data_IF_827687655724
#
_entry.id   IF_827687655724
#
_cell.length_a   1.000
_cell.length_b   1.000
_cell.length_c   1.000
_cell.angle_alpha   90.00
_cell.angle_beta   90.00
_cell.angle_gamma   90.00
#
_symmetry.space_group_name_H-M   'P 1'
#
loop_
_entity.id
_entity.type
_entity.pdbx_description
1 polymer ?
#
# COMPACT_ATOMS: atom_id res chain seq x y z
N UNK A 1 -18.06 17.82 -17.47
CA UNK A 1 -16.89 18.05 -16.86
C UNK A 1 -16.33 17.44 -17.71
N UNK A 2 -15.11 18.23 -17.76
CA UNK A 2 -14.25 17.57 -18.74
C UNK A 2 -12.84 16.40 -17.88
N UNK A 3 -12.27 15.47 -18.45
CA UNK A 3 -11.25 15.12 -17.49
C UNK A 3 -9.63 15.60 -17.97
N UNK A 4 -9.11 16.53 -17.24
CA UNK A 4 -7.88 17.72 -17.75
C UNK A 4 -6.70 17.04 -16.86
N UNK A 5 -6.64 16.25 -15.96
CA UNK A 5 -5.20 15.49 -15.35
C UNK A 5 -4.21 15.15 -16.63
N UNK A 6 -3.22 15.53 -16.46
CA UNK A 6 -1.61 15.55 -16.66
C UNK A 6 -1.36 13.84 -16.93
N UNK A 7 -1.78 12.87 -17.15
CA UNK A 7 -1.18 11.63 -16.80
C UNK A 7 -0.01 11.20 -17.89
N UNK A 8 0.55 10.51 -17.36
CA UNK A 8 1.42 9.58 -18.35
C UNK A 8 0.63 8.37 -18.84
N UNK A 9 -0.16 8.43 -19.35
CA UNK A 9 -1.31 7.84 -19.93
C UNK A 9 -2.04 8.51 -20.49
N UNK A 10 -3.46 7.12 -21.15
CA UNK A 10 -4.51 7.98 -21.74
C UNK A 10 -5.87 7.70 -21.10
N UNK A 11 -6.76 8.16 -21.50
CA UNK A 11 -7.87 8.07 -21.09
C UNK A 11 -9.19 6.87 -22.42
N UNK A 12 -9.88 5.72 -21.58
CA UNK A 12 -10.78 5.26 -22.25
C UNK A 12 -12.00 4.98 -22.08
N UNK A 13 -13.12 5.76 -22.55
CA UNK A 13 -12.98 6.23 -23.91
C UNK A 13 -11.95 7.11 -24.17
N UNK A 14 -11.39 7.89 -25.24
CA UNK A 14 -10.82 9.13 -24.67
C UNK A 14 -11.51 10.46 -25.29
N UNK A 15 -12.37 10.37 -25.33
CA UNK A 15 -14.07 11.29 -24.43
C UNK A 15 -13.83 11.63 -23.22
N UNK A 16 -13.39 11.25 -22.89
CA UNK A 16 -13.31 11.62 -20.74
C UNK A 16 -12.45 12.88 -21.16
N UNK A 17 -11.62 13.20 -22.05
CA UNK A 17 -10.77 13.97 -22.17
C UNK A 17 -11.06 15.46 -22.98
N UNK A 18 -12.08 15.13 -24.02
CA UNK A 18 -11.76 15.95 -24.78
C UNK A 18 -14.02 16.82 -24.64
N UNK A 19 -14.60 16.06 -24.09
CA UNK A 19 -15.84 16.44 -24.75
C UNK A 19 -16.69 16.36 -22.78
N UNK A 20 -17.58 17.44 -22.37
CA UNK A 20 -17.65 17.42 -21.65
C UNK A 20 -18.64 16.25 -21.06
N UNK A 21 -18.31 15.49 -19.73
CA UNK A 21 -18.73 14.52 -19.15
C UNK A 21 -20.76 14.75 -18.75
N UNK A 22 -21.12 13.75 -18.29
CA UNK A 22 -22.41 13.97 -17.44
C UNK A 22 -22.25 12.97 -16.37
N UNK A 23 -23.12 13.29 -14.95
CA UNK A 23 -23.21 12.62 -13.95
C UNK A 23 -23.51 10.39 -14.32
N UNK A 24 -22.42 10.41 -13.40
CA UNK A 24 -22.46 8.48 -13.60
C UNK A 24 -21.72 7.94 -15.33
N UNK A 25 -20.98 9.07 -15.49
CA UNK A 25 -20.09 8.52 -16.64
C UNK A 25 -18.92 7.77 -16.06
N UNK A 26 -18.47 6.77 -16.56
CA UNK A 26 -17.27 6.24 -15.76
C UNK A 26 -15.81 6.36 -17.47
N UNK A 27 -14.62 6.13 -16.68
CA UNK A 27 -14.28 6.89 -18.06
C UNK A 27 -12.44 5.74 -17.04
N UNK A 28 -11.84 5.03 -18.07
CA UNK A 28 -10.50 3.79 -17.26
C UNK A 28 -9.32 4.88 -17.37
N UNK A 29 -8.27 4.56 -17.02
CA UNK A 29 -7.07 4.79 -17.19
C UNK A 29 -5.94 3.42 -17.94
N UNK A 30 -5.32 4.03 -18.51
CA UNK A 30 -4.22 3.09 -19.45
C UNK A 30 -3.38 3.92 -19.22
N UNK A 31 -2.22 3.20 -18.33
CA UNK A 31 -0.90 4.04 -18.77
C UNK A 31 -0.12 3.66 -20.01
N UNK A 32 1.04 4.27 -20.10
CA UNK A 32 1.96 4.46 -21.50
C UNK A 32 2.83 2.73 -21.18
N UNK A 33 3.25 2.72 -22.50
CA UNK A 33 4.12 1.40 -21.71
C UNK A 33 5.35 1.58 -20.96
N UNK A 34 5.78 0.66 -20.30
CA UNK A 34 6.95 1.36 -19.24
C UNK A 34 6.40 2.12 -17.74
N UNK A 35 4.97 2.42 -17.90
CA UNK A 35 4.20 2.98 -16.75
C UNK A 35 3.00 2.02 -15.83
N UNK A 36 3.22 1.85 -14.92
CA UNK A 36 2.30 1.49 -13.91
C UNK A 36 1.30 2.00 -13.30
N UNK A 37 -0.02 1.62 -12.87
CA UNK A 37 -1.21 2.15 -12.63
C UNK A 37 -0.97 2.06 -11.01
N UNK A 38 -1.15 3.07 -10.33
CA UNK A 38 -1.84 3.42 -8.56
C UNK A 38 -2.50 4.39 -8.56
N UNK A 39 -3.86 3.67 -7.79
CA UNK A 39 -5.18 3.61 -7.62
C UNK A 39 -6.03 3.14 -8.17
N UNK A 40 -7.43 3.92 -8.48
CA UNK A 40 -8.73 2.98 -9.49
C UNK A 40 -8.24 2.84 -10.94
N UNK A 41 -8.09 1.97 -11.10
CA UNK A 41 -8.25 2.08 -13.01
C UNK A 41 -9.56 2.92 -13.86
N UNK A 42 -10.82 3.06 -13.09
CA UNK A 42 -11.82 3.68 -13.15
C UNK A 42 -12.18 5.03 -12.62
N UNK A 43 -12.86 5.96 -12.90
CA UNK A 43 -12.91 7.01 -12.52
C UNK A 43 -14.35 7.13 -12.51
N UNK A 44 -15.23 7.72 -11.98
CA UNK A 44 -16.96 8.22 -11.82
C UNK A 44 -16.88 9.45 -12.12
N UNK A 45 -17.61 10.50 -12.93
CA UNK A 45 -18.11 11.43 -12.68
C UNK A 45 -19.21 11.90 -12.09
N UNK A 46 -19.27 12.57 -10.90
CA UNK A 46 -20.02 13.00 -10.01
C UNK A 46 -20.48 14.18 -10.41
N UNK A 47 -21.79 14.86 -9.36
CA UNK A 47 -22.19 16.08 -9.58
C UNK A 47 -20.64 17.03 -9.27
N UNK A 48 -19.96 16.68 -7.80
CA UNK A 48 -18.67 17.52 -7.19
C UNK A 48 -17.33 17.39 -8.56
N UNK A 49 -17.52 16.65 -9.52
CA UNK A 49 -16.52 16.01 -10.21
C UNK A 49 -15.91 14.88 -10.60
N UNK A 50 -14.75 14.52 -10.94
CA UNK A 50 -14.45 13.15 -10.77
C UNK A 50 -14.35 12.75 -9.57
N UNK A 51 -14.75 11.27 -9.44
CA UNK A 51 -14.27 10.04 -8.15
C UNK A 51 -13.05 9.71 -8.20
N UNK A 52 -12.40 10.84 -7.12
CA UNK A 52 -10.95 10.44 -6.73
C UNK A 52 -9.76 11.02 -7.83
N UNK A 53 -8.88 11.19 -6.62
CA UNK A 53 -7.87 12.23 -6.93
C UNK A 53 -6.13 11.49 -6.73
N UNK A 54 -6.45 10.34 -6.79
CA UNK A 54 -5.10 9.14 -6.44
C UNK A 54 -4.79 9.02 -7.49
N UNK A 55 -5.08 8.57 -8.88
CA UNK A 55 -4.82 7.65 -10.17
C UNK A 55 -3.67 8.07 -10.84
N UNK A 56 -2.49 7.52 -10.94
CA UNK A 56 -1.21 7.89 -11.71
C UNK A 56 -0.82 6.82 -11.90
N UNK A 57 0.07 7.35 -13.21
CA UNK A 57 0.92 6.14 -13.67
C UNK A 57 2.40 6.94 -13.32
N UNK A 58 3.01 5.43 -12.72
CA UNK A 58 4.38 5.98 -12.70
C UNK A 58 5.57 5.23 -13.25
N UNK A 59 6.26 5.23 -13.63
CA UNK A 59 7.60 4.63 -14.35
C UNK A 59 7.55 3.41 -13.75
N UNK A 60 7.71 2.20 -14.50
CA UNK A 60 8.16 0.65 -13.74
C UNK A 60 9.45 0.56 -13.99
N UNK A 61 10.58 2.03 -14.76
CA UNK A 61 11.92 2.12 -14.36
C UNK A 61 11.87 3.13 -13.41
N UNK A 62 11.30 3.69 -12.11
CA UNK A 62 11.29 4.57 -11.74
C UNK A 62 12.19 3.04 -10.84
N UNK A 63 13.21 3.40 -9.98
CA UNK A 63 13.63 2.36 -8.87
C UNK A 63 13.09 2.25 -8.12
N UNK A 64 12.60 1.05 -7.22
CA UNK A 64 11.63 0.75 -6.21
C UNK A 64 11.78 1.90 -5.53
N UNK A 65 12.92 2.64 -5.05
CA UNK A 65 13.51 3.26 -3.52
C UNK A 65 13.02 4.81 -4.18
N UNK A 66 12.81 5.04 -5.35
CA UNK A 66 12.49 6.64 -5.85
C UNK A 66 10.55 6.74 -5.73
N UNK A 67 10.43 5.23 -6.39
CA UNK A 67 8.53 5.73 -6.22
C UNK A 67 7.99 5.00 -4.33
N UNK A 68 9.18 4.58 -3.65
CA UNK A 68 9.13 4.68 -2.31
C UNK A 68 9.53 5.70 -1.88
N UNK A 69 10.44 6.91 -2.20
CA UNK A 69 10.83 7.81 -1.46
C UNK A 69 9.88 8.90 -1.53
N UNK A 70 9.46 8.94 -2.59
CA UNK A 70 8.36 10.37 -2.89
C UNK A 70 7.38 10.51 -2.03
N UNK A 71 6.46 9.25 -2.90
CA UNK A 71 4.79 9.05 -2.40
C UNK A 71 4.99 8.29 -0.98
N UNK A 72 6.21 7.92 0.15
CA UNK A 72 5.55 7.54 1.45
C UNK A 72 5.85 8.81 1.92
N UNK A 73 6.54 10.16 1.99
CA UNK A 73 6.85 10.94 2.35
C UNK A 73 5.58 11.61 2.74
N UNK A 74 4.90 12.13 1.75
CA UNK A 74 3.79 12.83 1.80
C UNK A 74 2.67 11.93 2.41
N UNK A 75 2.53 10.61 2.34
CA UNK A 75 1.59 8.97 3.08
C UNK A 75 2.10 9.13 4.13
N UNK A 76 3.43 9.61 5.04
CA UNK A 76 3.56 9.30 6.37
C UNK A 76 2.96 10.35 6.86
N UNK A 77 3.49 11.86 6.20
CA UNK A 77 3.13 12.84 6.57
C UNK A 77 1.68 13.33 6.93
N UNK A 78 0.79 13.01 5.68
CA UNK A 78 -0.50 12.54 6.33
C UNK A 78 -1.08 11.87 6.80
N UNK A 79 -0.77 10.67 7.84
CA UNK A 79 -0.95 9.84 8.97
C UNK A 79 -0.69 10.69 10.33
N UNK A 80 -0.88 12.05 10.55
CA UNK A 80 -0.69 12.95 11.54
C UNK A 80 -1.37 12.38 12.61
N UNK A 81 -0.93 12.17 13.97
CA UNK A 81 -1.38 10.42 14.60
C UNK A 81 -1.21 9.45 15.14
N UNK A 82 -0.30 8.76 13.85
CA UNK A 82 -0.75 7.86 13.86
C UNK A 82 0.99 6.77 15.13
N UNK A 83 0.57 6.76 16.35
CA UNK A 83 1.66 5.71 16.96
C UNK A 83 2.08 4.50 16.98
N UNK A 84 1.11 3.51 16.42
CA UNK A 84 1.59 2.68 15.68
C UNK A 84 1.00 1.52 14.10
N UNK A 85 2.09 0.74 13.62
CA UNK A 85 1.71 0.93 11.97
C UNK A 85 1.61 -0.82 12.62
N UNK A 86 0.97 -1.44 11.64
CA UNK A 86 0.74 -2.51 11.57
C UNK A 86 0.85 -3.39 10.03
N UNK A 87 1.59 -4.26 10.01
CA UNK A 87 2.06 -4.72 8.42
C UNK A 87 0.75 -5.99 8.58
N UNK A 88 0.31 -5.97 7.30
CA UNK A 88 -0.06 -7.18 6.86
C UNK A 88 0.38 -8.39 5.50
N UNK A 89 1.09 -8.97 5.48
CA UNK A 89 1.85 -9.48 4.27
C UNK A 89 1.05 -10.63 4.00
N UNK A 90 0.37 -10.95 2.72
CA UNK A 90 0.11 -12.00 2.21
C UNK A 90 0.87 -12.68 1.51
N UNK A 91 1.15 -13.70 1.34
CA UNK A 91 2.33 -15.08 0.93
C UNK A 91 1.37 -15.73 0.08
N UNK A 92 0.80 -15.40 -0.55
CA UNK A 92 0.25 -16.27 -2.06
C UNK A 92 0.75 -17.11 -2.84
N UNK A 93 0.43 -18.26 -2.97
CA UNK A 93 1.00 -19.39 -4.06
C UNK A 93 1.64 -18.65 -5.55
N UNK A 94 0.81 -17.49 -5.61
CA UNK A 94 0.66 -16.56 -6.95
C UNK A 94 2.01 -15.72 -6.95
N UNK A 95 2.77 -15.51 -5.86
CA UNK A 95 3.83 -14.87 -5.61
C UNK A 95 4.73 -15.63 -5.86
N UNK A 96 5.78 -14.87 -6.74
CA UNK A 96 7.00 -15.32 -6.94
C UNK A 96 8.24 -15.02 -6.20
N UNK A 97 9.02 -15.87 -5.46
CA UNK A 97 10.40 -15.05 -4.61
C UNK A 97 10.37 -13.59 -4.40
N UNK A 98 10.47 -12.81 -5.70
CA UNK A 98 11.05 -12.09 -5.84
C UNK A 98 10.02 -10.58 -5.64
N UNK A 99 9.10 -11.67 -5.91
CA UNK A 99 8.15 -10.34 -5.61
C UNK A 99 7.97 -10.15 -4.10
N UNK A 100 7.91 -11.09 -3.20
CA UNK A 100 7.98 -11.43 -1.78
C UNK A 100 9.31 -10.25 -1.42
N UNK A 101 10.41 -10.14 -2.12
CA UNK A 101 11.58 -9.33 -1.49
C UNK A 101 11.24 -8.48 -1.77
N UNK A 102 10.50 -7.95 -2.61
CA UNK A 102 10.05 -6.65 -3.18
C UNK A 102 8.93 -6.02 -1.73
N UNK A 103 8.39 -6.81 -1.40
CA UNK A 103 7.70 -6.75 -0.47
C UNK A 103 8.21 -6.34 1.06
N UNK A 104 9.17 -6.89 1.26
CA UNK A 104 10.15 -6.69 2.81
C UNK A 104 11.04 -5.74 2.32
N UNK A 105 11.22 -5.31 1.17
CA UNK A 105 11.94 -3.97 0.92
C UNK A 105 11.59 -2.72 0.71
N UNK A 106 9.94 -3.07 0.30
CA UNK A 106 8.97 -1.97 0.75
C UNK A 106 8.84 -1.54 2.46
N UNK A 107 8.40 -2.47 3.05
CA UNK A 107 8.05 -2.52 4.44
C UNK A 107 9.31 -1.64 5.64
N UNK A 108 11.02 -2.27 4.38
CA UNK A 108 11.69 -2.03 5.62
C UNK A 108 12.10 -0.07 5.35
N UNK A 109 11.86 -0.08 3.65
CA UNK A 109 12.01 1.70 3.83
C UNK A 109 10.95 2.27 4.70
N UNK A 110 9.66 2.13 4.67
CA UNK A 110 8.73 2.83 5.63
C UNK A 110 9.27 2.84 7.25
N UNK A 111 9.89 1.81 7.50
CA UNK A 111 10.73 1.80 8.91
C UNK A 111 11.57 2.75 9.01
N UNK A 112 12.54 3.18 7.67
CA UNK A 112 13.43 3.31 7.76
C UNK A 112 12.88 5.29 8.05
N UNK A 113 11.91 5.13 7.66
CA UNK A 113 11.63 6.84 7.42
C UNK A 113 10.20 7.11 8.55
N UNK A 114 10.31 6.04 9.13
CA UNK A 114 8.93 6.08 10.65
C UNK A 114 9.79 5.78 11.59
N UNK A 115 10.98 6.45 11.89
CA UNK A 115 11.84 5.48 13.05
C UNK A 115 10.84 5.42 14.31
N UNK A 116 11.07 4.24 15.09
CA UNK A 116 10.66 3.66 15.68
C UNK A 116 11.26 4.21 17.28
N UNK A 117 10.26 4.50 18.04
CA UNK A 117 10.61 4.98 19.19
C UNK A 117 9.90 4.42 20.71
N UNK A 118 9.94 5.38 22.09
CA UNK A 118 8.41 5.06 22.83
C UNK A 118 7.50 5.34 22.41
N UNK A 119 7.25 6.21 21.20
CA UNK A 119 5.82 6.50 20.80
C UNK A 119 5.22 5.54 19.56
N UNK A 120 6.24 5.53 18.46
CA UNK A 120 6.24 5.15 17.77
C UNK A 120 6.53 3.54 17.60
N UNK A 121 5.74 2.67 17.47
CA UNK A 121 6.10 1.12 17.19
C UNK A 121 5.60 0.50 15.91
N UNK A 122 6.06 -0.47 15.58
CA UNK A 122 5.49 -0.99 14.65
C UNK A 122 5.40 -2.75 14.78
N UNK A 123 4.62 -3.49 13.71
CA UNK A 123 4.78 -5.15 14.23
C UNK A 123 4.39 -5.15 12.54
N UNK A 124 4.60 -7.18 12.52
CA UNK A 124 4.47 -7.25 11.02
C UNK A 124 3.54 -8.91 11.41
N UNK A 125 2.43 -9.34 10.77
CA UNK A 125 1.93 -10.57 10.79
C UNK A 125 2.02 -11.20 9.42
N UNK A 126 2.57 -12.07 8.76
CA UNK A 126 2.74 -12.89 7.68
C UNK A 126 1.07 -13.95 7.80
N UNK A 127 0.71 -13.96 6.75
CA UNK A 127 -0.22 -14.89 6.29
C UNK A 127 0.34 -15.96 5.24
N UNK A 128 -0.32 -16.98 5.37
CA UNK A 128 0.36 -18.62 4.89
C UNK A 128 -0.54 -19.61 5.11
N UNK A 129 -0.17 -20.46 4.58
CA UNK A 129 -1.18 -21.52 3.93
C UNK A 129 -1.35 -22.30 5.84
N UNK A 130 -0.86 -21.96 6.65
CA UNK A 130 -0.85 -23.68 7.69
C UNK A 130 -0.95 -22.28 9.11
N UNK A 131 -1.52 -21.06 8.40
CA UNK A 131 -2.18 -19.98 9.51
C UNK A 131 -1.62 -18.40 9.46
N UNK A 132 -1.24 -17.91 10.34
CA UNK A 132 -0.90 -16.40 10.29
C UNK A 132 0.11 -16.15 11.60
N UNK A 133 1.41 -15.84 11.34
CA UNK A 133 2.20 -15.82 12.32
C UNK A 133 2.65 -14.39 12.47
N UNK A 134 3.07 -14.40 13.88
CA UNK A 134 3.00 -12.73 13.97
C UNK A 134 4.82 -13.06 14.70
N UNK A 135 5.25 -12.59 12.97
CA UNK A 135 6.74 -12.55 12.62
C UNK A 135 7.29 -11.51 13.65
N UNK A 136 6.75 -10.15 13.87
CA UNK A 136 7.14 -8.75 14.53
C UNK A 136 6.14 -8.41 15.40
N UNK A 137 6.51 -8.25 17.07
CA UNK A 137 5.55 -7.55 18.08
C UNK A 137 5.57 -6.50 17.46
N UNK A 138 4.21 -5.51 17.78
CA UNK A 138 3.34 -4.77 17.20
C UNK A 138 3.95 -3.52 18.16
N UNK A 139 4.64 -3.89 19.35
CA UNK A 139 5.26 -3.20 20.30
C UNK A 139 6.89 -3.30 20.05
N UNK A 140 7.35 -3.19 19.09
CA UNK A 140 8.72 -3.06 18.97
C UNK A 140 8.57 -1.88 18.59
N UNK A 141 9.97 -0.90 19.35
CA UNK A 141 9.93 0.05 19.16
C UNK A 141 11.13 0.57 19.48
N UNK A 142 11.79 -0.11 18.45
CA UNK A 142 13.56 -0.06 17.84
C UNK A 142 13.42 -0.26 16.31
N UNK A 143 13.93 0.46 15.91
CA UNK A 143 14.10 0.65 14.23
C UNK A 143 15.35 -0.78 14.00
N UNK A 144 16.50 -0.66 14.00
CA UNK A 144 17.12 -2.12 13.99
C UNK A 144 16.96 -2.82 14.23
N UNK A 145 15.83 -3.38 15.47
CA UNK A 145 15.65 -4.50 15.94
C UNK A 145 14.70 -5.09 15.07
N UNK A 146 13.74 -4.01 14.43
CA UNK A 146 12.90 -4.41 13.47
C UNK A 146 13.15 -4.99 12.28
N UNK A 147 14.08 -3.94 11.99
CA UNK A 147 15.09 -4.17 10.50
C UNK A 147 15.43 -5.36 10.36
N UNK A 148 16.46 -6.44 12.02
CA UNK A 148 16.73 -7.44 11.66
C UNK A 148 16.02 -8.24 11.49
N UNK A 149 14.74 -8.60 12.84
CA UNK A 149 13.50 -9.40 12.52
C UNK A 149 13.31 -9.55 11.17
N UNK A 150 12.89 -8.44 10.51
CA UNK A 150 11.90 -8.38 9.27
C UNK A 150 12.95 -8.96 7.89
N UNK A 151 14.46 -8.85 8.55
CA UNK A 151 15.40 -9.82 7.07
C UNK A 151 14.99 -11.07 7.53
N UNK A 152 14.69 -12.00 8.87
CA UNK A 152 14.52 -13.28 9.00
C UNK A 152 13.19 -13.83 8.74
N UNK A 153 12.18 -12.80 8.48
CA UNK A 153 10.84 -13.47 7.78
C UNK A 153 11.39 -14.39 6.72
N UNK A 154 10.94 -15.35 6.38
CA UNK A 154 10.42 -16.38 5.78
C UNK A 154 9.42 -16.25 4.71
N UNK A 155 9.63 -16.62 3.32
CA UNK A 155 8.76 -17.26 2.05
C UNK A 155 7.83 -18.77 2.15
N UNK A 156 7.06 -18.81 2.76
CA UNK A 156 5.95 -19.69 3.15
C UNK A 156 5.30 -20.53 2.34
N UNK A 157 5.17 -20.00 0.87
CA UNK A 157 4.39 -20.30 -0.23
C UNK A 157 2.78 -20.92 0.31
N UNK A 158 1.83 -20.33 0.25
CA UNK A 158 0.36 -20.88 0.54
C UNK A 158 -0.62 -19.90 -0.13
N UNK A 159 -1.80 -20.86 0.35
CA UNK A 159 -2.93 -19.97 0.00
C UNK A 159 -3.47 -18.99 1.41
N UNK A 160 -3.30 -17.65 1.30
CA UNK A 160 -3.31 -17.26 2.82
C UNK A 160 -4.80 -17.11 2.81
N UNK A 161 -4.92 -16.80 4.39
CA UNK A 161 -6.11 -16.23 4.98
C UNK A 161 -6.49 -15.22 5.14
N UNK A 162 -6.50 -13.88 4.52
CA UNK A 162 -6.53 -12.43 5.17
C UNK A 162 -7.65 -12.30 6.32
N UNK A 163 -8.88 -13.20 6.10
CA UNK A 163 -9.61 -13.54 7.77
C UNK A 163 -9.15 -13.97 9.06
N UNK A 164 -7.95 -14.60 8.67
CA UNK A 164 -7.21 -15.25 9.65
C UNK A 164 -6.22 -13.96 10.47
N UNK A 165 -5.94 -13.64 9.59
CA UNK A 165 -4.45 -12.64 10.09
C UNK A 165 -5.45 -11.46 10.49
N UNK A 166 -6.10 -10.86 10.29
CA UNK A 166 -7.07 -9.60 10.46
C UNK A 166 -7.94 -10.31 11.85
N UNK A 167 -7.89 -11.68 12.15
CA UNK A 167 -8.86 -12.11 13.57
C UNK A 167 -7.49 -11.99 14.25
N UNK A 168 -5.99 -12.38 13.99
CA UNK A 168 -4.88 -12.43 14.62
C UNK A 168 -4.27 -11.20 15.60
N UNK A 169 -4.70 -10.04 14.23
CA UNK A 169 -4.82 -8.39 14.01
C UNK A 169 -5.69 -7.77 15.71
N UNK A 170 -6.89 -7.83 15.50
CA UNK A 170 -7.59 -7.90 16.50
C UNK A 170 -7.56 -8.45 18.27
N UNK A 171 -6.56 -9.14 18.18
CA UNK A 171 -6.13 -10.32 19.10
C UNK A 171 -5.09 -9.65 19.74
N UNK A 172 -4.39 -8.45 19.26
CA UNK A 172 -3.01 -7.84 19.70
C UNK A 172 -3.05 -6.63 20.93
N UNK A 173 -2.55 -7.09 22.00
CA UNK A 173 -3.24 -5.77 23.17
C UNK A 173 -2.26 -4.89 22.57
N UNK A 174 -3.28 -3.45 22.47
CA UNK A 174 -2.43 -2.55 22.36
C UNK A 174 -2.83 -1.99 20.57
N UNK A 175 -3.60 -2.56 20.44
CA UNK A 175 -4.11 -2.30 18.71
C UNK A 175 -5.89 -1.78 19.12
N UNK A 176 -6.18 -0.16 19.44
CA UNK A 176 -7.19 0.43 19.30
C UNK A 176 -7.34 0.65 18.33
N UNK A 177 -8.75 0.23 17.86
CA UNK A 177 -9.44 0.53 16.67
C UNK A 177 -9.53 1.85 15.85
N UNK A 178 -9.33 2.97 17.14
CA UNK A 178 -9.87 4.33 16.31
C UNK A 178 -8.85 4.77 16.02
N UNK A 179 -7.92 4.35 15.83
CA UNK A 179 -6.52 5.02 15.48
C UNK A 179 -5.41 4.11 14.08
N UNK A 180 -6.13 2.95 13.88
CA UNK A 180 -5.49 2.10 12.97
C UNK A 180 -5.75 2.24 11.82
N UNK A 181 -4.87 2.43 10.74
CA UNK A 181 -4.85 3.00 9.31
C UNK A 181 -4.07 1.75 8.81
N UNK A 182 -5.28 0.92 8.00
CA UNK A 182 -4.82 -0.71 7.56
C UNK A 182 -4.34 0.45 6.13
N UNK A 183 -3.31 -0.05 5.71
CA UNK A 183 -2.50 0.23 4.37
C UNK A 183 -2.14 -0.86 3.70
#
# INVERSE_FOLDING_TARGET
MTLSQKLSGTWSPGECSTTPSEESDHCSILCDPGYGLFGSPQVTCTRTGWSQVTTSCFAKADTISQLISNNIRDTIDSFGGVDALLFIVDQTERLEKDSFTVIIEFIKAIITRFPLHDKHTAGLISSHKMGSDIDIDINTKKTCSFLDKLSGVKFMRGSPSLGKALKLAKKIQGYDRENATLI
#
